data_IF_828480958886
#
_entry.id   IF_828480958886
#
_cell.length_a   1.000
_cell.length_b   1.000
_cell.length_c   1.000
_cell.angle_alpha   90.00
_cell.angle_beta   90.00
_cell.angle_gamma   90.00
#
_symmetry.space_group_name_H-M   'P 1'
#
loop_
_entity.id
_entity.type
_entity.pdbx_description
1 polymer ?
#
# COMPACT_ATOMS: atom_id res chain seq x y z
N UNK A 1 8.88 12.29 20.25
CA UNK A 1 8.09 12.69 19.11
C UNK A 1 6.59 11.90 19.83
N UNK A 2 6.33 10.96 20.22
CA UNK A 2 4.95 10.45 20.17
C UNK A 2 4.55 11.30 21.69
N UNK A 3 5.20 11.71 22.56
CA UNK A 3 4.96 12.37 24.14
C UNK A 3 4.25 13.86 23.53
N UNK A 4 4.80 14.58 22.64
CA UNK A 4 4.08 15.92 22.02
C UNK A 4 2.83 15.83 22.02
N UNK A 5 2.02 14.48 21.21
CA UNK A 5 0.90 13.93 21.10
C UNK A 5 -0.18 13.24 22.15
N UNK A 6 0.38 12.76 22.52
CA UNK A 6 -0.02 11.63 23.37
C UNK A 6 0.02 11.92 24.78
N UNK A 7 0.64 12.75 25.47
CA UNK A 7 0.97 13.62 26.57
C UNK A 7 -0.25 14.30 27.27
N UNK A 8 -0.62 14.98 25.86
CA UNK A 8 -1.90 15.70 26.12
C UNK A 8 -3.42 15.24 26.05
N UNK A 9 -3.28 13.99 25.56
CA UNK A 9 -4.65 13.07 25.40
C UNK A 9 -4.30 12.29 27.14
N UNK A 10 -2.91 12.08 27.58
CA UNK A 10 -3.10 11.31 28.70
C UNK A 10 -4.22 12.52 29.99
N UNK A 11 -3.32 13.74 30.21
CA UNK A 11 -3.78 14.78 30.77
C UNK A 11 -5.49 14.93 30.44
N UNK A 12 -6.06 14.80 29.16
CA UNK A 12 -7.65 14.83 28.85
C UNK A 12 -8.53 13.56 29.51
N UNK A 13 -7.65 12.84 29.41
CA UNK A 13 -8.38 11.17 29.86
C UNK A 13 -7.97 11.31 31.60
N UNK A 14 -6.99 11.66 32.34
CA UNK A 14 -6.94 11.92 34.07
C UNK A 14 -8.00 13.05 34.38
N UNK A 15 -8.41 13.77 33.41
CA UNK A 15 -9.21 15.32 33.79
C UNK A 15 -10.23 14.37 34.04
N UNK A 16 -10.78 13.77 33.05
CA UNK A 16 -12.45 13.06 33.01
C UNK A 16 -12.54 11.10 33.61
N UNK A 17 -11.40 10.74 33.57
CA UNK A 17 -11.09 9.30 34.42
C UNK A 17 -12.15 8.59 33.39
N UNK A 18 -11.62 8.52 32.12
CA UNK A 18 -11.73 7.55 31.15
C UNK A 18 -10.95 6.40 30.70
N UNK A 19 -10.86 5.62 31.05
CA UNK A 19 -9.83 4.34 30.82
C UNK A 19 -9.69 4.49 29.01
N UNK A 20 -8.49 4.86 28.42
CA UNK A 20 -8.16 4.31 27.12
C UNK A 20 -6.52 3.50 27.16
N UNK A 21 -6.39 3.06 25.93
CA UNK A 21 -5.63 1.95 25.46
C UNK A 21 -5.29 2.32 24.15
N UNK A 22 -3.63 2.32 24.35
CA UNK A 22 -2.93 2.50 22.76
C UNK A 22 -3.07 0.97 22.21
N UNK A 23 -3.29 0.66 20.97
CA UNK A 23 -3.51 -0.74 20.37
C UNK A 23 -3.00 -0.88 19.09
N UNK A 24 -3.44 -1.77 18.28
CA UNK A 24 -3.38 -1.94 16.90
C UNK A 24 -1.24 -1.53 16.49
N UNK A 25 -1.23 -0.93 15.09
CA UNK A 25 0.00 -1.02 14.58
C UNK A 25 1.46 0.00 15.84
N UNK A 26 0.65 0.35 16.76
CA UNK A 26 1.42 1.46 17.44
C UNK A 26 2.29 0.36 18.25
N UNK A 27 1.48 -0.19 18.99
CA UNK A 27 1.89 -1.20 20.07
C UNK A 27 2.89 -2.47 19.25
N UNK A 28 2.83 -3.36 18.06
CA UNK A 28 3.57 -3.44 17.40
C UNK A 28 4.70 -3.55 16.60
N UNK A 29 4.81 -1.96 16.52
CA UNK A 29 5.46 -1.39 15.94
C UNK A 29 7.34 -1.25 17.12
N UNK A 30 6.44 -0.74 17.81
CA UNK A 30 7.37 -0.38 19.27
C UNK A 30 8.20 -1.94 20.07
N UNK A 31 7.08 -2.58 19.87
CA UNK A 31 7.96 -4.00 19.94
C UNK A 31 8.86 -4.44 18.77
N UNK A 32 8.77 -4.16 17.81
CA UNK A 32 9.94 -4.56 16.65
C UNK A 32 10.34 -3.43 16.71
N UNK A 33 10.72 -2.60 17.91
CA UNK A 33 11.44 -1.30 17.37
C UNK A 33 11.59 -0.23 16.35
N UNK A 34 9.96 0.02 15.34
CA UNK A 34 9.61 0.76 15.06
C UNK A 34 9.53 1.71 15.70
N UNK A 35 9.65 3.40 15.23
CA UNK A 35 8.90 4.53 15.76
C UNK A 35 7.93 4.22 14.99
N UNK A 36 6.41 4.73 15.64
CA UNK A 36 4.89 4.47 15.10
C UNK A 36 4.53 6.05 14.91
N UNK A 37 3.66 6.38 13.47
CA UNK A 37 3.59 7.55 13.53
C UNK A 37 1.89 8.02 13.20
N UNK A 38 1.28 6.53 13.66
CA UNK A 38 -0.35 6.35 13.47
C UNK A 38 -0.25 6.21 15.18
N UNK A 39 -1.28 6.57 16.01
CA UNK A 39 -1.65 5.79 17.03
C UNK A 39 -3.25 5.49 17.23
N UNK A 40 -3.54 4.26 16.85
CA UNK A 40 -4.92 4.02 17.79
C UNK A 40 -5.16 3.85 19.01
N UNK A 41 -5.98 4.56 19.22
CA UNK A 41 -6.31 4.63 20.85
C UNK A 41 -7.95 4.54 21.18
N UNK A 42 -8.09 3.01 21.86
CA UNK A 42 -9.63 2.69 22.06
C UNK A 42 -9.77 3.13 23.48
N UNK A 43 -10.64 3.74 23.50
CA UNK A 43 -11.24 4.80 24.79
C UNK A 43 -12.37 4.17 25.62
N UNK A 44 -12.78 3.93 26.60
CA UNK A 44 -13.97 3.53 27.34
C UNK A 44 -14.79 5.15 27.97
N UNK A 45 -15.80 6.13 26.58
CA UNK A 45 -16.00 7.17 26.75
C UNK A 45 -16.37 7.96 25.33
N UNK A 46 -16.63 9.28 25.70
CA UNK A 46 -17.00 9.89 24.34
C UNK A 46 -15.50 10.27 23.47
N UNK A 47 -15.40 9.29 22.39
CA UNK A 47 -14.14 9.13 21.37
C UNK A 47 -14.04 10.75 20.81
N UNK A 48 -15.14 10.95 19.99
CA UNK A 48 -14.90 12.08 18.99
C UNK A 48 -15.02 13.22 20.11
N UNK A 49 -15.56 13.19 21.15
CA UNK A 49 -15.13 14.50 22.19
C UNK A 49 -13.70 14.60 22.55
N UNK A 50 -13.30 13.55 23.09
CA UNK A 50 -11.32 13.72 23.70
C UNK A 50 -10.87 13.75 22.31
N UNK A 51 -11.08 13.01 20.80
CA UNK A 51 -10.05 13.45 20.04
C UNK A 51 -10.66 15.30 19.22
N UNK A 52 -11.75 15.97 19.32
CA UNK A 52 -11.76 17.30 19.31
C UNK A 52 -10.99 18.34 20.03
N UNK A 53 -10.75 18.19 21.87
CA UNK A 53 -10.47 18.55 22.81
C UNK A 53 -8.82 18.74 22.39
N UNK A 54 -8.58 16.64 22.39
CA UNK A 54 -7.11 17.10 21.68
C UNK A 54 -6.40 18.01 20.54
N UNK A 55 -7.19 17.75 19.49
CA UNK A 55 -6.88 18.64 18.51
C UNK A 55 -6.86 20.00 18.66
N UNK A 56 -7.62 20.67 19.38
CA UNK A 56 -7.52 22.10 20.06
C UNK A 56 -6.21 22.25 21.15
N UNK A 57 -6.37 21.16 21.74
CA UNK A 57 -5.09 21.48 22.82
C UNK A 57 -3.80 21.50 22.17
N UNK A 58 -3.77 20.52 21.05
CA UNK A 58 -2.09 20.51 20.20
C UNK A 58 -2.18 21.37 18.67
N UNK A 59 -3.43 22.18 18.38
CA UNK A 59 -3.55 22.91 17.29
C UNK A 59 -3.33 22.36 16.11
N UNK A 60 -3.91 20.82 16.13
CA UNK A 60 -3.90 19.65 15.11
C UNK A 60 -5.40 19.69 14.58
N UNK A 61 -5.55 19.20 13.24
CA UNK A 61 -7.15 19.15 12.58
C UNK A 61 -7.67 17.93 13.45
N UNK A 62 -9.11 17.69 13.43
CA UNK A 62 -9.42 16.77 13.91
C UNK A 62 -10.77 16.53 12.33
N UNK A 63 -10.92 15.05 11.59
CA UNK A 63 -12.12 14.74 11.59
C UNK A 63 -12.37 13.29 11.62
N UNK A 64 -14.09 13.34 11.74
CA UNK A 64 -15.09 12.40 12.09
C UNK A 64 -14.82 11.50 10.62
N UNK A 65 -14.64 10.38 11.26
CA UNK A 65 -13.85 8.85 9.93
C UNK A 65 -15.57 7.90 10.74
N UNK A 66 -15.94 7.97 11.04
CA UNK A 66 -17.32 6.94 11.41
C UNK A 66 -17.82 7.68 12.64
N UNK A 67 -19.13 8.55 13.07
CA UNK A 67 -19.78 8.94 13.97
C UNK A 67 -20.86 7.99 14.62
N UNK A 68 -21.17 6.92 14.14
CA UNK A 68 -22.08 5.35 14.88
C UNK A 68 -20.80 4.67 15.71
N UNK A 69 -19.54 5.06 15.39
CA UNK A 69 -18.03 4.23 16.14
C UNK A 69 -17.66 5.08 17.08
N UNK A 70 -17.83 6.22 16.86
CA UNK A 70 -17.38 7.27 17.59
C UNK A 70 -16.08 7.10 17.36
N UNK A 71 -15.85 7.16 15.74
CA UNK A 71 -14.57 6.95 15.40
C UNK A 71 -13.94 8.74 14.78
N UNK A 72 -12.83 9.00 15.83
CA UNK A 72 -12.25 10.61 15.00
C UNK A 72 -10.89 10.35 14.87
N UNK A 73 -10.76 10.95 13.94
CA UNK A 73 -9.18 11.51 13.70
C UNK A 73 -8.36 12.33 14.13
N UNK A 74 -7.37 13.00 14.36
CA UNK A 74 -6.74 13.93 14.76
C UNK A 74 -5.23 14.12 13.84
N UNK A 75 -5.56 14.92 13.40
CA UNK A 75 -4.19 14.78 12.53
C UNK A 75 -3.32 16.26 12.77
N UNK A 76 -1.64 15.92 13.17
CA UNK A 76 -1.15 16.60 13.71
C UNK A 76 0.42 16.88 12.70
N UNK A 77 0.82 17.87 12.35
CA UNK A 77 2.35 18.36 11.70
C UNK A 77 3.02 18.80 13.13
N UNK A 78 4.27 18.09 12.91
CA UNK A 78 5.31 18.54 13.26
C UNK A 78 6.54 19.13 13.01
N UNK A 79 7.06 20.12 13.75
CA UNK A 79 7.54 21.38 12.88
C UNK A 79 8.59 21.15 11.98
N UNK A 80 9.01 20.08 11.95
CA UNK A 80 10.29 19.42 10.75
C UNK A 80 9.07 18.79 9.74
N UNK A 81 7.75 19.36 9.83
CA UNK A 81 6.97 19.19 8.83
C UNK A 81 6.35 17.77 8.84
N UNK A 82 6.76 16.35 9.62
CA UNK A 82 6.04 15.24 9.58
C UNK A 82 4.64 15.16 10.09
N UNK A 83 3.88 14.75 9.24
CA UNK A 83 2.22 14.18 9.66
C UNK A 83 2.79 13.05 10.83
N UNK A 84 1.68 13.23 11.41
CA UNK A 84 1.43 12.12 12.62
C UNK A 84 -0.32 12.10 12.97
N UNK A 85 -0.81 11.07 12.93
CA UNK A 85 -1.84 10.55 13.03
C UNK A 85 -2.17 9.70 14.83
N UNK A 86 -3.50 10.55 15.32
CA UNK A 86 -3.92 9.76 16.49
C UNK A 86 -5.83 9.49 15.98
N UNK A 87 -5.79 8.16 16.39
CA UNK A 87 -7.31 7.82 16.10
C UNK A 87 -7.79 7.26 16.79
N UNK A 88 -9.16 8.06 17.60
CA UNK A 88 -9.94 7.63 19.04
C UNK A 88 -10.97 7.05 18.63
N UNK A 89 -10.87 5.48 18.81
CA UNK A 89 -12.34 4.93 18.80
C UNK A 89 -13.19 4.67 20.30
N UNK A 90 -14.33 4.74 20.35
CA UNK A 90 -15.07 4.45 21.52
C UNK A 90 -14.70 2.37 21.60
N UNK A 91 -14.28 1.93 22.47
CA UNK A 91 -13.80 0.28 22.59
C UNK A 91 -15.96 -0.09 22.42
N UNK A 92 -15.69 -1.43 21.30
CA UNK A 92 -16.53 -2.05 20.87
C UNK A 92 -16.53 -3.16 22.15
N UNK A 93 -17.91 -3.60 22.44
CA UNK A 93 -18.12 -5.37 23.03
C UNK A 93 -17.85 -4.43 24.60
N UNK A 94 -18.06 -5.69 25.93
CA UNK A 94 -17.98 -5.11 26.82
C UNK A 94 -16.51 -5.32 27.80
N UNK A 95 -15.87 -6.09 26.73
CA UNK A 95 -14.27 -6.20 27.28
C UNK A 95 -13.55 -5.37 26.20
N UNK A 96 -12.22 -5.50 27.12
CA UNK A 96 -10.56 -5.12 26.04
C UNK A 96 -11.01 -6.72 25.14
N UNK A 97 -11.03 -7.74 25.69
CA UNK A 97 -10.67 -8.80 24.37
C UNK A 97 -11.29 -8.93 23.47
N UNK A 98 -13.09 -8.80 23.65
CA UNK A 98 -14.01 -8.32 23.04
C UNK A 98 -13.98 -7.53 21.77
N UNK A 99 -13.41 -6.12 22.12
CA UNK A 99 -12.27 -5.37 21.04
C UNK A 99 -11.72 -5.66 20.27
N UNK A 100 -10.18 -6.27 20.79
CA UNK A 100 -9.51 -7.07 19.89
C UNK A 100 -9.89 -8.25 19.10
N UNK A 101 -10.62 -9.23 19.45
CA UNK A 101 -11.91 -10.22 18.37
C UNK A 101 -12.05 -9.39 17.31
N UNK A 102 -12.63 -8.18 17.26
CA UNK A 102 -13.06 -7.55 16.36
C UNK A 102 -12.33 -7.04 14.77
N UNK A 103 -10.94 -6.73 15.52
CA UNK A 103 -9.80 -6.67 14.60
C UNK A 103 -9.67 -7.28 13.85
N UNK A 104 -8.14 -7.21 12.63
CA UNK A 104 -8.17 -8.15 11.42
C UNK A 104 -7.33 -9.17 11.54
N UNK A 105 -5.74 -8.98 12.27
CA UNK A 105 -4.98 -9.71 12.64
C UNK A 105 -4.74 -10.07 14.12
N UNK A 106 -3.94 -10.99 14.96
CA UNK A 106 -3.83 -10.94 15.78
C UNK A 106 -2.54 -10.15 16.38
N UNK A 107 -0.89 -9.72 15.34
CA UNK A 107 -0.19 -8.84 15.65
C UNK A 107 -1.13 -7.49 15.62
N UNK A 108 -2.17 -6.97 15.16
CA UNK A 108 -2.56 -5.89 15.64
C UNK A 108 -3.80 -5.96 16.93
N UNK A 109 -3.71 -6.97 17.39
CA UNK A 109 -4.70 -7.43 18.42
C UNK A 109 -4.42 -6.96 19.88
N UNK A 110 -2.93 -6.21 20.31
CA UNK A 110 -1.97 -6.42 21.16
C UNK A 110 -2.07 -4.73 21.54
N UNK A 111 -2.86 -4.44 22.81
CA UNK A 111 -2.94 -3.31 23.53
C UNK A 111 -2.63 -2.58 24.65
N UNK A 112 -1.34 -1.55 24.81
CA UNK A 112 -0.87 -1.30 26.22
C UNK A 112 -1.80 -0.12 26.75
N UNK A 113 -1.72 0.33 27.80
CA UNK A 113 -2.14 1.56 28.98
C UNK A 113 -0.94 2.67 28.04
N UNK A 114 -1.83 3.86 28.09
CA UNK A 114 -1.04 4.87 27.48
C UNK A 114 -0.23 5.66 28.54
N UNK A 115 0.16 5.02 29.98
CA UNK A 115 0.93 5.14 30.66
C UNK A 115 2.55 4.13 30.46
N UNK A 116 1.98 3.43 30.19
CA UNK A 116 2.81 2.36 29.70
C UNK A 116 3.75 2.61 28.43
N UNK A 117 3.21 3.14 27.70
CA UNK A 117 3.12 3.12 26.18
C UNK A 117 4.13 4.46 26.40
N UNK A 118 3.59 5.83 27.17
CA UNK A 118 4.58 7.15 27.25
C UNK A 118 6.03 6.68 28.02
N UNK A 119 6.05 5.43 28.71
CA UNK A 119 7.89 5.45 29.37
C UNK A 119 7.02 5.54 31.04
N UNK A 120 5.96 5.70 31.47
CA UNK A 120 5.97 5.64 32.80
C UNK A 120 5.46 4.24 33.51
N UNK A 121 6.36 3.19 32.97
CA UNK A 121 5.66 1.91 33.32
C UNK A 121 6.36 0.77 32.84
N UNK A 122 6.32 -0.42 33.14
CA UNK A 122 6.81 -1.46 31.95
C UNK A 122 5.92 -1.58 30.72
N UNK A 123 6.30 -1.81 29.85
CA UNK A 123 5.50 -1.97 28.36
C UNK A 123 5.49 -3.33 28.14
N UNK A 124 4.07 -3.74 29.12
CA UNK A 124 3.68 -5.22 28.96
C UNK A 124 2.22 -5.32 28.58
N UNK A 125 2.32 -5.98 26.67
CA UNK A 125 0.54 -5.80 26.03
C UNK A 125 -0.06 -6.77 26.61
N UNK A 126 -1.17 -6.15 27.04
CA UNK A 126 -2.38 -7.34 26.78
C UNK A 126 -2.65 -7.91 25.47
N UNK A 127 -2.27 -8.96 25.56
CA UNK A 127 -2.27 -9.52 24.38
C UNK A 127 -2.48 -11.38 24.23
N UNK A 128 -4.39 -10.91 24.39
CA UNK A 128 -5.42 -12.73 24.42
C UNK A 128 -5.37 -12.99 23.70
N UNK A 129 -4.78 -12.77 22.18
CA UNK A 129 -4.93 -13.11 21.04
C UNK A 129 -3.68 -13.95 20.59
N UNK A 130 -2.34 -13.84 21.40
CA UNK A 130 -1.15 -14.42 21.30
C UNK A 130 -0.32 -13.46 20.09
N UNK A 131 -0.57 -12.62 19.74
CA UNK A 131 -0.24 -11.26 18.77
C UNK A 131 1.13 -11.48 18.75
N UNK A 132 1.91 -11.21 19.80
CA UNK A 132 3.52 -11.39 20.34
C UNK A 132 3.91 -12.92 20.00
N UNK A 133 3.30 -14.11 19.92
CA UNK A 133 3.75 -15.27 19.47
C UNK A 133 4.10 -15.22 18.22
N UNK A 134 2.85 -14.90 17.76
CA UNK A 134 2.62 -15.15 15.80
C UNK A 134 3.55 -13.87 15.19
N UNK A 135 4.00 -12.92 15.69
CA UNK A 135 4.63 -11.64 15.39
C UNK A 135 6.15 -12.34 15.52
N UNK A 136 6.70 -13.09 16.40
CA UNK A 136 7.67 -13.40 16.56
C UNK A 136 7.87 -14.80 15.52
N UNK A 137 7.36 -15.48 15.68
CA UNK A 137 7.35 -16.77 14.76
C UNK A 137 6.95 -16.32 13.22
N UNK A 138 6.19 -15.33 12.82
CA UNK A 138 6.58 -15.02 11.54
C UNK A 138 5.37 -15.40 11.09
N UNK A 139 4.02 -15.72 11.73
CA UNK A 139 2.84 -15.42 11.37
C UNK A 139 1.98 -14.70 11.06
N UNK A 140 0.76 -14.56 10.22
CA UNK A 140 -0.12 -13.59 10.16
C UNK A 140 -1.32 -14.73 10.51
N UNK A 141 -2.14 -14.38 11.53
CA UNK A 141 -3.60 -15.06 11.82
C UNK A 141 -4.58 -13.89 11.88
N UNK A 142 -5.59 -14.17 11.70
CA UNK A 142 -7.05 -13.72 12.04
C UNK A 142 -7.49 -13.79 13.52
N UNK A 143 -7.65 -12.71 13.81
CA UNK A 143 -8.73 -12.53 15.39
C UNK A 143 -9.58 -13.44 15.28
N UNK A 144 -10.64 -13.36 14.22
CA UNK A 144 -11.89 -14.36 14.56
C UNK A 144 -11.84 -14.84 12.65
N UNK A 145 -12.61 -16.31 12.59
CA UNK A 145 -12.31 -16.97 11.48
C UNK A 145 -13.10 -15.77 10.44
N UNK A 146 -14.37 -15.18 10.80
CA UNK A 146 -14.95 -14.37 9.98
C UNK A 146 -14.76 -13.00 9.71
N UNK A 147 -13.42 -12.41 10.00
CA UNK A 147 -12.54 -10.89 9.97
C UNK A 147 -12.71 -10.52 8.73
N UNK A 148 -12.77 -11.28 7.60
CA UNK A 148 -12.19 -11.26 6.35
C UNK A 148 -13.89 -11.33 5.40
N UNK A 149 -15.03 -11.95 5.55
CA UNK A 149 -16.25 -11.36 5.50
C UNK A 149 -16.78 -10.36 6.38
N UNK A 150 -16.24 -9.77 7.55
CA UNK A 150 -16.60 -8.68 8.41
C UNK A 150 -16.03 -7.48 7.34
N UNK A 151 -14.98 -7.72 6.91
CA UNK A 151 -14.52 -6.70 6.18
C UNK A 151 -13.82 -7.23 5.26
N UNK A 152 -13.63 -7.26 4.06
CA UNK A 152 -13.24 -8.18 2.76
C UNK A 152 -11.82 -7.21 2.42
N UNK A 153 -11.55 -6.22 2.89
CA UNK A 153 -10.22 -5.07 2.56
C UNK A 153 -9.21 -5.49 3.33
N UNK A 154 -9.24 -6.37 4.29
CA UNK A 154 -8.82 -6.97 4.79
C UNK A 154 -7.56 -8.06 4.59
N UNK A 155 -7.92 -8.41 3.14
CA UNK A 155 -7.83 -9.32 2.25
C UNK A 155 -6.44 -8.45 1.49
N UNK A 156 -6.50 -7.52 1.32
CA UNK A 156 -4.81 -6.98 0.97
C UNK A 156 -4.49 -6.35 1.75
N UNK A 157 -4.96 -5.91 2.79
CA UNK A 157 -3.73 -5.72 4.25
C UNK A 157 -3.34 -7.04 4.55
N UNK A 158 -3.68 -8.46 4.34
CA UNK A 158 -2.80 -9.26 4.76
C UNK A 158 -1.85 -9.96 3.39
N UNK A 159 -1.97 -9.44 2.56
CA UNK A 159 -0.74 -9.65 1.35
C UNK A 159 0.38 -8.24 1.80
N UNK A 160 -0.21 -7.06 2.10
CA UNK A 160 0.65 -6.36 3.19
C UNK A 160 1.28 -6.40 3.87
N UNK A 161 0.73 -6.91 4.90
CA UNK A 161 1.08 -7.27 6.13
C UNK A 161 2.33 -8.35 5.78
N UNK A 162 1.87 -9.45 4.98
CA UNK A 162 3.04 -10.39 4.49
C UNK A 162 4.54 -9.87 4.03
N UNK A 163 4.28 -9.01 3.13
CA UNK A 163 5.00 -8.10 2.43
C UNK A 163 6.19 -7.36 3.57
N UNK A 164 5.12 -6.35 4.34
CA UNK A 164 5.83 -5.43 5.00
C UNK A 164 6.52 -5.38 6.23
N UNK A 165 6.05 -6.82 6.81
CA UNK A 165 6.90 -7.22 8.14
C UNK A 165 7.54 -9.22 8.06
N UNK A 166 7.41 -9.04 6.98
CA UNK A 166 7.87 -10.42 6.02
C UNK A 166 7.19 -11.90 7.14
N UNK A 167 6.07 -11.49 7.39
CA UNK A 167 4.84 -12.51 7.95
C UNK A 167 4.86 -13.91 7.31
N UNK A 168 3.73 -14.89 7.01
CA UNK A 168 3.48 -15.89 6.43
C UNK A 168 1.62 -15.81 7.18
N UNK A 169 0.93 -15.84 6.02
CA UNK A 169 -0.31 -16.50 6.44
C UNK A 169 -0.76 -17.66 6.75
N UNK A 170 -0.98 -18.03 8.19
CA UNK A 170 -1.55 -19.50 8.60
C UNK A 170 -2.90 -20.06 7.64
N UNK A 171 -2.39 -21.70 7.26
CA UNK A 171 -3.72 -22.34 6.25
C UNK A 171 -5.01 -21.90 6.45
N UNK A 172 -5.18 -21.78 7.92
CA UNK A 172 -6.74 -21.32 8.08
C UNK A 172 -7.04 -20.15 7.87
N UNK A 173 -5.88 -18.93 7.75
CA UNK A 173 -6.24 -17.34 7.11
C UNK A 173 -6.02 -17.71 5.74
N UNK A 174 -5.42 -18.37 4.78
CA UNK A 174 -5.42 -18.91 3.18
C UNK A 174 -7.01 -19.32 3.21
N UNK A 175 -7.51 -20.08 3.64
CA UNK A 175 -8.59 -20.42 3.57
C UNK A 175 -9.79 -19.82 4.32
N UNK A 176 -9.57 -19.02 4.91
CA UNK A 176 -11.09 -17.70 5.39
C UNK A 176 -10.67 -17.02 4.39
N UNK A 177 -9.42 -16.89 3.65
CA UNK A 177 -9.50 -15.21 2.29
C UNK A 177 -10.25 -15.97 1.10
N UNK A 178 -9.54 -17.59 0.79
CA UNK A 178 -9.89 -17.81 -0.36
C UNK A 178 -11.78 -18.27 -0.13
N UNK A 179 -12.15 -17.95 0.80
CA UNK A 179 -13.79 -17.96 0.81
C UNK A 179 -14.67 -16.90 0.57
N UNK A 180 -13.62 -15.33 1.22
CA UNK A 180 -14.24 -14.24 1.59
C UNK A 180 -13.96 -13.02 0.36
N UNK A 181 -13.29 -14.03 -0.95
CA UNK A 181 -12.02 -13.46 -2.20
C UNK A 181 -13.61 -12.55 -3.00
N UNK A 182 -14.64 -12.92 -3.11
CA UNK A 182 -15.73 -12.60 -3.74
C UNK A 182 -16.42 -11.09 -3.39
N UNK A 183 -16.14 -10.81 -1.81
CA UNK A 183 -16.22 -10.03 -1.06
C UNK A 183 -15.41 -8.41 -1.51
N UNK A 184 -14.53 -8.74 -1.93
CA UNK A 184 -13.50 -7.57 -2.39
C UNK A 184 -14.63 -6.54 -3.32
N UNK A 185 -15.29 -7.19 -4.62
CA UNK A 185 -16.15 -6.39 -5.39
C UNK A 185 -17.11 -5.61 -4.38
N UNK A 186 -17.60 -5.73 -3.43
CA UNK A 186 -18.27 -4.75 -2.25
C UNK A 186 -17.72 -3.78 -2.12
N UNK A 187 -16.18 -3.94 -1.63
CA UNK A 187 -15.38 -2.66 -0.91
C UNK A 187 -15.39 -1.47 -1.30
N UNK A 188 -15.86 -0.35 -0.85
CA UNK A 188 -15.68 0.73 -1.37
C UNK A 188 -14.21 0.64 -1.99
N UNK A 189 -14.30 1.38 -3.53
CA UNK A 189 -13.02 1.43 -3.99
C UNK A 189 -11.78 2.31 -3.38
N UNK A 190 -12.36 3.37 -2.83
CA UNK A 190 -11.12 4.31 -2.58
C UNK A 190 -10.16 3.83 -0.86
N UNK A 191 -11.04 2.51 -0.73
CA UNK A 191 -10.44 1.73 0.05
C UNK A 191 -9.00 0.84 -0.45
N UNK A 192 -9.83 -0.10 -1.39
CA UNK A 192 -8.50 -0.92 -2.41
C UNK A 192 -8.03 -0.22 -2.80
N UNK A 193 -8.24 1.36 -3.16
CA UNK A 193 -6.82 2.40 -4.06
C UNK A 193 -5.85 2.71 -2.98
N UNK A 194 -6.18 2.68 -1.62
CA UNK A 194 -5.09 3.19 -0.14
C UNK A 194 -4.51 2.07 -0.09
N UNK A 195 -5.00 0.74 0.15
CA UNK A 195 -4.41 -0.49 0.19
C UNK A 195 -3.29 -0.91 -0.88
N UNK A 196 -4.03 -0.94 -2.39
CA UNK A 196 -3.09 -1.26 -3.27
C UNK A 196 -1.57 -0.07 -3.11
N UNK A 197 -1.85 1.30 -3.41
CA UNK A 197 -0.88 2.29 -2.88
C UNK A 197 0.40 1.69 -1.81
N UNK A 198 -0.27 1.75 -1.11
CA UNK A 198 0.14 1.05 0.19
C UNK A 198 1.40 -0.62 -0.32
N UNK A 199 0.53 -1.34 -0.85
CA UNK A 199 1.08 -2.39 -1.22
C UNK A 199 2.50 -2.20 -2.87
N UNK A 200 2.45 -1.53 -3.46
CA UNK A 200 3.39 -0.76 -4.19
C UNK A 200 4.33 -0.01 -4.00
N UNK A 201 4.09 0.67 -2.44
CA UNK A 201 5.15 1.44 -2.17
C UNK A 201 6.40 0.42 -0.78
N UNK A 202 6.03 -0.98 -0.63
CA UNK A 202 6.85 -1.84 -0.15
C UNK A 202 7.57 -2.69 -0.93
N UNK A 203 9.04 -2.88 -0.86
CA UNK A 203 9.70 -3.61 -1.99
C UNK A 203 10.57 -4.64 -1.59
N UNK A 204 9.93 -5.98 -2.01
CA UNK A 204 9.95 -5.67 -3.40
C UNK A 204 8.40 -5.98 -4.37
N UNK A 205 8.13 -5.00 -5.12
CA UNK A 205 6.69 -4.91 -4.70
C UNK A 205 5.83 -5.87 -5.70
N UNK A 206 7.14 -6.97 -6.90
CA UNK A 206 6.93 -7.95 -7.33
C UNK A 206 6.20 -9.15 -6.66
N UNK A 207 7.41 -9.38 -5.36
CA UNK A 207 6.94 -10.12 -4.70
C UNK A 207 5.14 -10.55 -4.10
N UNK A 208 4.66 -9.08 -3.93
CA UNK A 208 3.27 -8.59 -3.66
C UNK A 208 2.64 -9.33 -4.56
N UNK A 209 2.86 -8.55 -5.85
CA UNK A 209 1.78 -8.79 -7.47
C UNK A 209 1.61 -10.49 -7.79
N UNK A 210 2.51 -11.14 -7.57
CA UNK A 210 2.71 -12.83 -7.24
C UNK A 210 1.95 -13.28 -6.51
N UNK A 211 1.81 -12.90 -4.95
CA UNK A 211 1.42 -13.51 -3.93
C UNK A 211 -0.20 -13.01 -4.41
N UNK A 212 -0.37 -11.73 -5.17
CA UNK A 212 -1.90 -11.14 -5.28
C UNK A 212 -2.55 -12.50 -6.47
N UNK A 213 -1.84 -12.49 -7.50
CA UNK A 213 -1.57 -13.51 -8.57
C UNK A 213 -2.21 -15.11 -7.90
N UNK A 214 -1.43 -15.48 -7.03
CA UNK A 214 -1.42 -16.81 -6.39
C UNK A 214 -2.78 -17.12 -5.36
N UNK A 215 -3.07 -15.89 -4.66
CA UNK A 215 -4.41 -15.55 -4.20
C UNK A 215 -5.25 -15.76 -4.82
N UNK A 216 -5.23 -15.15 -6.03
CA UNK A 216 -6.67 -15.16 -7.25
C UNK A 216 -6.99 -13.53 -6.63
N UNK A 217 -6.13 -12.63 -5.93
CA UNK A 217 -6.70 -10.82 -5.57
C UNK A 217 -6.67 -9.93 -7.05
N UNK A 218 -5.48 -10.65 -7.65
CA UNK A 218 -4.91 -9.94 -8.60
C UNK A 218 -6.38 -9.93 -10.03
N UNK A 219 -7.17 -10.44 -9.96
CA UNK A 219 -8.33 -10.49 -11.13
C UNK A 219 -9.26 -9.86 -10.75
N UNK A 220 -9.35 -9.74 -9.10
CA UNK A 220 -11.09 -8.52 -8.98
C UNK A 220 -9.84 -7.56 -8.50
N UNK A 221 -8.83 -6.73 -8.48
CA UNK A 221 -8.33 -5.47 -7.88
C UNK A 221 -8.23 -4.92 -9.35
N UNK A 222 -6.78 -5.58 -10.37
CA UNK A 222 -6.60 -5.30 -11.52
C UNK A 222 -6.73 -6.48 -12.26
N UNK A 223 -8.11 -7.03 -13.18
CA UNK A 223 -8.12 -7.68 -13.76
C UNK A 223 -7.32 -7.64 -15.38
N UNK A 224 -7.71 -6.19 -15.90
CA UNK A 224 -6.47 -5.91 -16.82
C UNK A 224 -4.92 -6.66 -16.88
N UNK A 225 -4.31 -6.31 -15.82
CA UNK A 225 -3.20 -7.13 -15.62
C UNK A 225 -3.25 -8.57 -15.52
N UNK A 226 -4.26 -8.52 -14.65
CA UNK A 226 -4.19 -10.56 -14.78
C UNK A 226 -4.42 -11.26 -16.52
N UNK A 227 -5.31 -10.00 -16.88
CA UNK A 227 -5.29 -10.92 -18.65
C UNK A 227 -4.61 -11.12 -19.53
N UNK A 228 -2.77 -10.43 -19.17
CA UNK A 228 -1.39 -10.04 -19.04
C UNK A 228 -0.78 -11.54 -19.48
N UNK A 229 -1.12 -12.85 -18.81
CA UNK A 229 -0.97 -13.73 -18.21
C UNK A 229 -1.02 -15.00 -19.95
N UNK A 230 -0.07 -15.55 -20.21
CA UNK A 230 0.04 -16.44 -21.42
C UNK A 230 -0.45 -15.47 -22.55
N UNK A 231 -0.04 -14.12 -22.55
CA UNK A 231 -0.39 -13.13 -23.69
C UNK A 231 1.07 -13.41 -24.25
N UNK A 232 1.78 -14.72 -25.19
CA UNK A 232 2.99 -14.23 -26.14
C UNK A 232 3.38 -13.22 -27.21
N UNK A 233 4.40 -13.02 -27.13
CA UNK A 233 5.06 -11.76 -27.94
C UNK A 233 6.19 -12.33 -28.66
N UNK A 234 6.17 -11.90 -30.23
CA UNK A 234 7.34 -12.27 -30.47
C UNK A 234 8.86 -11.38 -31.18
N UNK A 235 10.00 -12.37 -30.72
CA UNK A 235 11.10 -11.61 -30.76
C UNK A 235 11.58 -10.40 -31.12
N UNK A 236 12.32 -9.64 -30.28
CA UNK A 236 13.30 -9.67 -29.49
C UNK A 236 12.38 -10.16 -27.68
N UNK A 237 11.26 -9.98 -27.55
CA UNK A 237 10.26 -10.63 -26.74
C UNK A 237 10.77 -12.23 -26.20
N UNK A 238 11.24 -12.54 -24.63
CA UNK A 238 11.34 -14.13 -24.53
C UNK A 238 10.57 -14.53 -23.50
N UNK A 239 9.77 -13.68 -23.13
CA UNK A 239 8.56 -13.78 -22.22
C UNK A 239 7.01 -13.19 -22.19
N UNK A 240 6.14 -14.14 -21.89
CA UNK A 240 4.97 -13.24 -22.53
C UNK A 240 5.06 -12.13 -21.68
N UNK A 241 3.90 -11.44 -22.10
CA UNK A 241 3.26 -9.73 -21.46
C UNK A 241 3.37 -9.88 -20.18
N UNK A 242 2.91 -10.77 -19.46
CA UNK A 242 2.71 -10.72 -17.96
C UNK A 242 4.63 -10.82 -17.34
N UNK A 243 4.89 -11.80 -17.91
CA UNK A 243 6.25 -11.66 -17.18
C UNK A 243 7.32 -10.55 -17.57
N UNK A 244 7.09 -9.69 -18.49
CA UNK A 244 7.24 -8.63 -19.31
C UNK A 244 7.14 -7.70 -18.58
N UNK A 245 5.99 -7.44 -17.77
CA UNK A 245 5.11 -6.63 -16.77
C UNK A 245 5.83 -6.31 -15.76
N UNK A 246 5.79 -7.90 -15.13
CA UNK A 246 6.90 -7.82 -13.90
C UNK A 246 8.12 -7.33 -13.74
N UNK A 247 8.59 -7.64 -14.59
CA UNK A 247 10.24 -7.63 -14.94
C UNK A 247 10.50 -6.03 -15.19
N UNK A 248 9.49 -5.28 -16.19
CA UNK A 248 9.52 -3.74 -15.96
C UNK A 248 9.04 -3.49 -14.53
N UNK A 249 8.04 -3.88 -13.95
CA UNK A 249 7.90 -3.18 -12.35
C UNK A 249 8.92 -3.19 -11.82
N UNK A 250 9.90 -4.51 -11.86
CA UNK A 250 10.88 -4.84 -11.07
C UNK A 250 12.27 -3.33 -11.50
N UNK A 251 12.03 -3.05 -12.88
CA UNK A 251 13.39 -2.55 -13.24
C UNK A 251 13.08 -1.03 -12.65
N UNK A 252 11.56 -0.49 -12.98
CA UNK A 252 11.19 0.33 -11.99
C UNK A 252 11.00 0.95 -10.58
N UNK A 253 11.29 0.07 -9.99
CA UNK A 253 11.68 -0.07 -8.42
C UNK A 253 13.06 0.11 -8.23
N UNK A 254 14.00 -0.45 -8.69
CA UNK A 254 15.19 -0.53 -9.06
C UNK A 254 15.70 0.99 -9.58
N UNK A 255 15.13 1.62 -10.19
CA UNK A 255 15.42 3.00 -10.75
C UNK A 255 15.23 3.93 -9.91
N UNK A 256 14.24 3.71 -9.18
CA UNK A 256 13.79 4.37 -7.79
C UNK A 256 14.57 4.53 -6.50
N UNK A 257 15.89 3.59 -6.65
CA UNK A 257 16.25 3.48 -5.58
C UNK A 257 16.12 3.04 -4.45
N UNK A 258 15.38 1.90 -4.96
CA UNK A 258 15.29 0.38 -3.68
C UNK A 258 16.36 -0.71 -3.94
N UNK A 259 17.29 -0.27 -3.15
CA UNK A 259 18.71 -1.02 -2.97
C UNK A 259 18.07 -2.74 -2.60
N UNK A 260 16.52 -2.88 -1.77
CA UNK A 260 15.99 -4.15 -1.17
C UNK A 260 15.30 -4.50 -2.46
N UNK A 261 15.12 -4.10 -3.84
CA UNK A 261 14.60 -4.67 -5.11
C UNK A 261 15.42 -5.68 -5.29
N UNK A 262 15.39 -6.96 -5.22
CA UNK A 262 16.13 -8.31 -4.11
C UNK A 262 16.87 -8.73 -6.23
N UNK A 263 17.79 -8.43 -6.10
CA UNK A 263 18.57 -9.21 -7.64
C UNK A 263 18.22 -10.69 -8.00
N UNK A 264 17.78 -11.10 -6.49
CA UNK A 264 17.33 -12.75 -6.66
C UNK A 264 16.25 -12.81 -7.59
N UNK A 265 15.37 -11.74 -8.32
CA UNK A 265 14.59 -12.02 -8.72
C UNK A 265 14.18 -11.87 -9.96
N UNK A 266 14.77 -10.67 -10.32
CA UNK A 266 15.25 -10.61 -12.14
C UNK A 266 17.21 -10.12 -12.34
N UNK A 267 17.40 -11.17 -13.16
CA UNK A 267 18.41 -10.66 -13.91
C UNK A 267 18.03 -8.89 -14.68
N UNK A 268 19.17 -8.01 -13.77
CA UNK A 268 19.17 -6.87 -14.82
C UNK A 268 19.84 -6.79 -16.12
N UNK A 269 19.03 -5.89 -17.02
CA UNK A 269 19.80 -5.80 -18.44
C UNK A 269 21.01 -5.69 -18.58
N UNK A 270 21.69 -6.07 -19.42
CA UNK A 270 22.92 -6.37 -19.56
C UNK A 270 23.54 -4.47 -19.85
N UNK A 271 22.82 -3.68 -19.94
CA UNK A 271 23.41 -2.07 -20.06
C UNK A 271 22.96 -1.32 -18.74
N UNK A 272 22.47 -2.11 -17.64
CA UNK A 272 21.88 -1.26 -16.35
C UNK A 272 22.91 -0.26 -15.57
N UNK A 273 24.05 -0.79 -15.72
CA UNK A 273 25.44 0.17 -15.01
C UNK A 273 25.13 1.07 -15.96
N UNK A 274 25.38 1.50 -17.04
CA UNK A 274 24.72 2.53 -17.73
C UNK A 274 24.03 3.52 -18.03
N UNK A 275 22.89 2.80 -17.85
CA UNK A 275 21.55 3.71 -16.92
C UNK A 275 21.97 4.41 -15.77
N UNK A 276 22.36 3.34 -14.39
CA UNK A 276 22.63 4.09 -13.10
C UNK A 276 23.32 5.67 -14.07
N UNK A 277 24.94 5.27 -14.70
CA UNK A 277 26.07 5.79 -14.88
C UNK A 277 25.09 7.57 -15.33
N UNK A 278 24.60 6.94 -16.47
CA UNK A 278 23.67 7.94 -17.03
C UNK A 278 22.26 9.21 -16.13
N UNK A 279 22.07 7.93 -15.61
CA UNK A 279 21.14 9.09 -14.53
C UNK A 279 21.72 9.97 -13.69
N UNK A 280 23.03 9.01 -12.84
CA UNK A 280 23.82 9.90 -11.45
C UNK A 280 23.38 11.20 -11.35
N UNK A 281 23.86 12.07 -12.73
CA UNK A 281 24.24 13.69 -12.51
C UNK A 281 22.63 14.41 -12.04
N UNK A 282 21.34 13.73 -12.35
CA UNK A 282 19.95 13.83 -12.22
C UNK A 282 19.60 13.29 -10.80
N UNK A 283 20.36 12.71 -9.99
CA UNK A 283 19.11 11.35 -9.44
C UNK A 283 18.65 12.43 -8.18
N UNK A 284 19.41 13.28 -7.56
CA UNK A 284 18.84 13.92 -6.16
C UNK A 284 17.22 14.79 -7.13
N UNK A 285 17.55 15.20 -8.56
CA UNK A 285 16.43 16.23 -8.89
C UNK A 285 14.99 15.01 -9.08
N UNK A 286 15.62 13.77 -9.86
CA UNK A 286 14.50 12.87 -9.79
C UNK A 286 13.84 12.39 -8.34
N UNK A 287 14.45 11.92 -7.33
CA UNK A 287 14.23 11.45 -6.15
C UNK A 287 13.32 12.42 -5.26
N UNK A 288 13.90 13.84 -5.38
CA UNK A 288 12.93 14.75 -4.72
C UNK A 288 11.28 14.91 -5.66
N UNK A 289 11.58 14.31 -7.03
CA UNK A 289 10.42 14.37 -7.54
C UNK A 289 9.13 13.47 -7.45
N UNK A 290 10.27 12.21 -7.26
CA UNK A 290 9.54 10.73 -7.57
C UNK A 290 8.62 10.77 -5.79
N UNK A 291 9.63 11.82 -4.80
CA UNK A 291 8.59 12.05 -3.47
C UNK A 291 7.98 12.72 -3.10
N UNK A 292 7.56 14.10 -4.36
CA UNK A 292 6.49 14.76 -4.30
C UNK A 292 4.93 14.19 -4.18
N UNK A 293 3.99 14.60 -3.03
CA UNK A 293 2.92 13.90 -3.33
C UNK A 293 2.28 14.66 -4.12
N UNK A 294 1.44 13.65 -4.64
CA UNK A 294 0.33 14.04 -6.29
C UNK A 294 -1.05 14.19 -4.83
N UNK A 295 -1.45 13.25 -4.48
CA UNK A 295 -2.56 13.18 -3.18
C UNK A 295 -2.03 12.85 -2.31
N UNK A 296 -2.74 12.97 -0.95
CA UNK A 296 -2.97 12.99 0.04
C UNK A 296 -1.82 11.20 0.46
N UNK A 297 -0.60 11.35 0.94
CA UNK A 297 0.45 9.72 1.20
C UNK A 297 -0.24 8.95 -0.25
N UNK A 298 0.18 9.77 -1.23
CA UNK A 298 0.28 9.22 -2.59
C UNK A 298 1.36 9.85 -3.48
N UNK A 299 2.80 9.24 -3.02
CA UNK A 299 3.67 9.60 -3.53
C UNK A 299 3.95 9.42 -5.16
N UNK A 300 4.40 10.17 -6.21
CA UNK A 300 4.44 10.05 -7.56
C UNK A 300 5.39 8.74 -8.10
N UNK A 301 6.57 8.22 -7.07
CA UNK A 301 6.82 7.32 -7.43
C UNK A 301 5.62 5.93 -7.62
N UNK A 302 4.70 5.84 -6.39
CA UNK A 302 3.37 5.61 -6.49
C UNK A 302 2.82 5.17 -7.94
N UNK A 303 2.82 6.02 -8.52
CA UNK A 303 2.55 6.33 -9.37
C UNK A 303 3.23 6.11 -11.04
N UNK A 304 4.13 6.05 -10.52
CA UNK A 304 5.32 5.52 -11.84
C UNK A 304 5.47 3.61 -11.73
N UNK A 305 5.43 2.76 -9.93
CA UNK A 305 4.59 1.98 -10.66
C UNK A 305 4.07 1.39 -10.86
N UNK A 306 2.46 2.29 -10.94
CA UNK A 306 1.75 2.03 -11.37
C UNK A 306 1.47 1.82 -12.98
N UNK A 307 2.10 2.76 -13.47
CA UNK A 307 2.22 3.55 -14.96
C UNK A 307 3.21 2.53 -15.64
N UNK A 308 4.35 1.36 -14.34
CA UNK A 308 5.27 0.52 -15.14
C UNK A 308 3.67 -1.09 -15.48
N UNK A 309 3.17 -1.18 -14.14
CA UNK A 309 2.31 -2.09 -13.87
C UNK A 309 1.25 -2.44 -15.04
N UNK A 310 1.11 -0.87 -15.92
CA UNK A 310 -0.27 -0.74 -16.53
C UNK A 310 0.30 -0.31 -18.04
N UNK A 311 1.24 -0.48 -17.93
CA UNK A 311 1.69 0.37 -19.44
C UNK A 311 1.50 -0.59 -20.86
N UNK A 312 1.51 -2.00 -20.43
CA UNK A 312 0.94 -2.98 -21.92
C UNK A 312 -0.16 -3.88 -21.26
N UNK A 313 -1.35 -3.02 -20.46
CA UNK A 313 -2.53 -3.82 -20.60
C UNK A 313 -3.14 -3.65 -21.76
N UNK A 314 -3.26 -2.92 -23.16
CA UNK A 314 -3.89 -2.89 -24.68
C UNK A 314 -3.22 -3.67 -25.06
N UNK A 315 -2.40 -4.82 -24.73
CA UNK A 315 -1.80 -5.54 -25.47
C UNK A 315 -2.49 -6.93 -26.27
N UNK A 316 -3.55 -7.29 -25.12
CA UNK A 316 -4.47 -8.49 -25.47
C UNK A 316 -5.57 -8.19 -26.55
N UNK A 317 -6.33 -6.78 -26.62
CA UNK A 317 -6.94 -6.37 -27.50
C UNK A 317 -6.78 -6.13 -28.72
N UNK A 318 -5.44 -5.62 -29.04
CA UNK A 318 -4.55 -5.10 -30.27
C UNK A 318 -3.87 -6.19 -30.47
N UNK A 319 -3.79 -7.63 -30.13
CA UNK A 319 -2.98 -8.69 -30.66
C UNK A 319 -3.34 -8.70 -31.90
N UNK A 320 -2.34 -8.63 -32.90
CA UNK A 320 -2.97 -9.13 -34.29
C UNK A 320 -1.58 -10.88 -34.48
N UNK A 321 -1.87 -11.73 -35.89
CA UNK A 321 -0.76 -11.88 -36.52
C UNK A 321 -0.44 -11.89 -37.40
N UNK A 322 0.56 -11.54 -38.04
CA UNK A 322 0.86 -11.48 -39.81
C UNK A 322 0.95 -13.06 -40.31
N UNK A 323 1.08 -13.57 -41.54
CA UNK A 323 1.29 -14.26 -42.42
C UNK A 323 2.45 -15.01 -42.14
N UNK A 324 3.79 -14.71 -41.45
CA UNK A 324 4.78 -14.95 -41.08
C UNK A 324 5.01 -15.45 -39.80
N UNK A 325 3.35 -15.60 -39.00
CA UNK A 325 3.97 -15.62 -37.55
C UNK A 325 3.67 -14.89 -36.85
N UNK A 326 3.99 -13.40 -37.20
CA UNK A 326 4.66 -12.41 -36.12
C UNK A 326 3.24 -11.99 -35.42
N UNK A 327 3.64 -11.81 -33.96
CA UNK A 327 2.53 -10.92 -33.13
C UNK A 327 3.01 -9.49 -33.33
N UNK A 328 1.73 -8.55 -33.41
CA UNK A 328 2.36 -7.11 -33.45
C UNK A 328 0.90 -6.88 -32.72
N UNK A 329 1.13 -5.84 -31.62
CA UNK A 329 0.29 -4.92 -31.12
C UNK A 329 0.28 -3.22 -31.31
N UNK A 330 0.03 -3.32 -32.22
CA UNK A 330 -0.49 -2.02 -32.29
C UNK A 330 -1.08 -1.03 -32.16
N UNK A 331 -0.71 0.20 -31.62
CA UNK A 331 -1.43 1.25 -31.04
C UNK A 331 -1.77 0.53 -29.32
N UNK A 332 -1.18 -0.85 -28.80
CA UNK A 332 -1.59 -0.90 -27.54
C UNK A 332 -1.01 0.27 -26.55
N UNK A 333 -0.24 1.24 -26.56
CA UNK A 333 -0.20 1.98 -25.76
C UNK A 333 -1.59 3.35 -25.75
N UNK A 334 -2.09 3.26 -26.75
CA UNK A 334 -3.36 4.09 -26.56
C UNK A 334 -4.58 3.48 -26.06
N UNK A 335 -4.61 2.16 -26.57
CA UNK A 335 -5.85 1.07 -25.86
C UNK A 335 -5.62 1.47 -24.36
N UNK A 336 -4.00 1.24 -24.23
CA UNK A 336 -3.83 0.78 -22.87
C UNK A 336 -3.97 2.35 -22.15
N UNK A 337 -3.61 3.10 -22.25
CA UNK A 337 -3.70 4.48 -21.69
C UNK A 337 -5.51 4.57 -21.70
N UNK A 338 -6.18 4.25 -22.68
CA UNK A 338 -7.63 4.64 -22.28
C UNK A 338 -7.75 3.69 -20.66
N UNK A 339 -7.91 2.50 -21.11
CA UNK A 339 -7.50 1.17 -20.04
C UNK A 339 -7.62 1.58 -18.60
N UNK A 340 -6.17 2.12 -18.59
CA UNK A 340 -5.80 2.58 -17.43
C UNK A 340 -6.27 3.83 -16.89
N UNK A 341 -6.87 4.57 -17.27
CA UNK A 341 -7.76 6.07 -16.65
C UNK A 341 -8.48 5.13 -16.52
N UNK A 342 -9.75 4.20 -16.67
CA UNK A 342 -10.78 4.30 -16.65
C UNK A 342 -10.61 3.35 -15.38
N UNK A 343 -9.69 1.89 -15.34
CA UNK A 343 -9.21 1.45 -14.27
C UNK A 343 -9.20 2.36 -12.95
N UNK A 344 -8.23 3.45 -13.19
CA UNK A 344 -7.87 4.32 -11.97
C UNK A 344 -9.04 5.18 -11.76
N UNK A 345 -10.05 5.62 -12.31
CA UNK A 345 -11.45 6.11 -12.44
C UNK A 345 -12.44 5.49 -11.09
N UNK A 346 -12.64 4.30 -11.62
CA UNK A 346 -12.99 3.10 -11.16
C UNK A 346 -12.68 2.82 -9.52
N UNK A 347 -11.25 3.31 -9.15
CA UNK A 347 -10.67 2.97 -8.34
C UNK A 347 -10.59 4.32 -7.70
N UNK A 348 -11.29 5.40 -7.76
CA UNK A 348 -11.56 6.40 -7.23
C UNK A 348 -10.32 7.24 -7.43
N UNK A 349 -8.95 7.03 -8.09
CA UNK A 349 -7.75 7.93 -7.88
C UNK A 349 -8.23 9.37 -8.45
N UNK A 350 -7.80 10.70 -7.73
CA UNK A 350 -7.82 12.14 -8.38
C UNK A 350 -7.45 12.32 -9.91
N UNK A 351 -7.84 13.36 -10.79
CA UNK A 351 -7.92 13.18 -12.43
C UNK A 351 -6.17 13.77 -12.44
N UNK A 352 -5.44 14.29 -11.37
CA UNK A 352 -4.09 14.26 -11.29
C UNK A 352 -3.17 13.63 -11.59
N UNK A 353 -3.97 12.25 -10.63
CA UNK A 353 -3.26 10.90 -10.75
C UNK A 353 -3.43 9.94 -11.73
N UNK A 354 -5.09 10.17 -12.24
CA UNK A 354 -5.44 9.54 -13.59
C UNK A 354 -4.47 10.21 -14.79
N UNK A 355 -4.43 11.73 -14.62
CA UNK A 355 -3.46 12.24 -16.29
C UNK A 355 -2.16 11.70 -16.30
N UNK A 356 -1.69 11.74 -15.01
CA UNK A 356 -0.22 11.38 -14.96
C UNK A 356 0.22 9.69 -15.53
N UNK A 357 -0.61 8.73 -14.56
CA UNK A 357 -0.20 7.50 -15.62
C UNK A 357 -1.05 7.30 -16.68
N UNK A 358 -2.60 8.02 -17.56
CA UNK A 358 -2.54 7.84 -18.83
C UNK A 358 -1.43 8.82 -19.65
N UNK A 359 -0.60 9.81 -19.03
CA UNK A 359 -0.02 10.15 -19.65
C UNK A 359 1.23 8.75 -20.20
N UNK A 360 1.90 8.75 -18.99
CA UNK A 360 3.26 7.80 -19.13
C UNK A 360 2.78 6.45 -19.89
N UNK A 361 1.74 5.71 -19.36
CA UNK A 361 1.26 4.64 -20.59
C UNK A 361 1.38 4.91 -22.05
N UNK A 362 0.31 5.96 -22.23
CA UNK A 362 0.60 6.83 -23.64
C UNK A 362 1.51 6.46 -24.44
N UNK A 363 2.87 7.07 -23.88
CA UNK A 363 3.99 7.66 -24.51
C UNK A 363 5.20 6.61 -24.37
N UNK A 364 4.72 5.49 -23.51
CA UNK A 364 5.99 4.55 -23.04
C UNK A 364 6.60 4.34 -24.16
N UNK A 365 6.53 3.72 -25.32
CA UNK A 365 6.78 3.78 -26.55
C UNK A 365 7.90 5.08 -26.94
N UNK A 366 7.68 6.27 -26.51
CA UNK A 366 8.61 7.24 -27.39
C UNK A 366 10.16 6.89 -27.39
N UNK A 367 10.73 6.39 -25.94
CA UNK A 367 12.03 6.41 -26.39
C UNK A 367 12.66 5.12 -27.25
N UNK A 368 11.71 4.22 -27.66
CA UNK A 368 11.90 3.28 -28.74
C UNK A 368 11.69 4.14 -30.30
N UNK A 369 10.45 5.01 -29.91
CA UNK A 369 10.46 5.91 -31.26
C UNK A 369 11.56 6.51 -31.89
N UNK A 370 12.36 7.42 -30.56
CA UNK A 370 13.39 8.18 -30.97
C UNK A 370 15.18 7.34 -31.20
N UNK A 371 14.94 5.77 -30.76
CA UNK A 371 16.42 5.42 -31.21
C UNK A 371 16.38 4.92 -32.35
N UNK A 372 15.14 4.69 -33.54
CA UNK A 372 15.17 4.46 -34.95
C UNK A 372 15.58 5.61 -35.64
N UNK A 373 15.20 7.19 -35.16
CA UNK A 373 15.36 7.80 -35.68
C UNK A 373 17.08 8.56 -36.09
N UNK A 374 17.37 8.87 -37.34
CA UNK A 374 18.39 8.83 -37.61
C UNK A 374 19.36 10.21 -36.82
N UNK A 375 21.02 9.91 -36.54
CA UNK A 375 21.12 10.38 -35.38
C UNK A 375 21.32 12.32 -35.53
N UNK A 376 20.73 12.98 -37.02
CA UNK A 376 20.88 13.95 -36.88
C UNK A 376 19.21 14.66 -36.62
N UNK A 377 18.56 14.02 -36.36
CA UNK A 377 17.00 14.35 -36.62
C UNK A 377 16.78 14.45 -34.52
N UNK A 378 17.69 13.66 -33.82
CA UNK A 378 17.81 13.70 -32.26
C UNK A 378 17.83 15.23 -31.61
N UNK A 379 18.45 16.53 -32.23
CA UNK A 379 18.70 17.83 -31.54
C UNK A 379 17.79 18.94 -31.53
N UNK A 380 15.85 18.04 -31.69
CA UNK A 380 15.22 19.46 -31.05
C UNK A 380 13.24 18.15 -30.71
N UNK A 381 13.87 17.79 -29.34
CA UNK A 381 12.66 17.58 -28.65
C UNK A 381 13.09 17.95 -27.26
#
# INVERSE_FOLDING_TARGET
MPRALLEPLKRLLDESLYEARVVGGAVRDRLIGREPNDFDVVVVGPALRLARALADRIGGFFYILDARREFGRVVWRSPEGRRFYVDLTRREGASWEEDLRRRDFTINAMMVDLDAFLGAGPFVPFDPLRGMEDLQAGRLRLCAPDAFHQDPVRILRAVRFEAEFGLRMTTETEQALQEALPGLARVAPERVREELVKILMIPPVVRSLRRMETLGILPEVLPEVANLRGVGQSPPHVWDVYEHTLRTVAAMERLLGSRMASPEWYDLPPRWAEIEAAMAPWWERFVARWEEEVAIDHPRRALLLLAALLHDIGKPATRTVEPDGRVRFISHERVGAEWAAHRLEALRFSNDEIEEVEVMVRHHMWPHGLAILPQGDRKTG
#
